data_IF_383163039090
#
_entry.id   IF_383163039090
#
_cell.length_a   1.000
_cell.length_b   1.000
_cell.length_c   1.000
_cell.angle_alpha   90.00
_cell.angle_beta   90.00
_cell.angle_gamma   90.00
#
_symmetry.space_group_name_H-M   'P 1'
#
loop_
_entity.id
_entity.type
_entity.pdbx_description
1 polymer ?
#
# COMPACT_ATOMS: atom_id res chain seq x y z
N UNK A 1 7.12 10.86 -14.85
CA UNK A 1 6.09 10.97 -13.58
C UNK A 1 4.85 10.33 -14.60
N UNK A 2 4.96 8.94 -14.44
CA UNK A 2 3.69 8.20 -14.44
C UNK A 2 4.18 6.92 -13.90
N UNK A 3 3.54 6.83 -12.85
CA UNK A 3 3.29 5.79 -11.35
C UNK A 3 2.01 4.76 -11.93
N UNK A 4 2.05 3.91 -11.55
CA UNK A 4 0.48 2.85 -11.90
C UNK A 4 -0.27 3.56 -10.96
N UNK A 5 -1.36 4.37 -11.51
CA UNK A 5 -2.65 4.98 -11.69
C UNK A 5 -4.06 3.97 -11.32
N UNK A 6 -4.20 3.81 -10.06
CA UNK A 6 -5.39 2.72 -9.69
C UNK A 6 -6.51 3.41 -10.66
N UNK A 7 -7.18 2.24 -11.98
CA UNK A 7 -7.72 3.21 -13.17
C UNK A 7 -9.15 2.73 -12.41
N UNK A 8 -10.42 3.35 -13.57
CA UNK A 8 -11.67 2.71 -13.61
C UNK A 8 -12.61 3.66 -12.85
N UNK A 9 -13.83 4.28 -13.42
CA UNK A 9 -14.71 5.12 -12.94
C UNK A 9 -15.81 4.94 -12.07
N UNK A 10 -15.84 3.13 -11.78
CA UNK A 10 -17.66 3.09 -11.09
C UNK A 10 -17.37 3.68 -9.31
N UNK A 11 -18.12 3.66 -9.24
CA UNK A 11 -18.58 4.82 -7.72
C UNK A 11 -17.85 4.26 -6.90
N UNK A 12 -17.35 2.44 -6.92
CA UNK A 12 -16.53 1.94 -5.76
C UNK A 12 -15.38 2.30 -5.76
N UNK A 13 -14.64 2.56 -6.54
CA UNK A 13 -13.35 3.06 -7.55
C UNK A 13 -13.36 4.38 -6.80
N UNK A 14 -14.12 5.45 -7.38
CA UNK A 14 -14.03 6.51 -6.30
C UNK A 14 -13.98 6.73 -4.99
N UNK A 15 -15.02 5.77 -3.96
CA UNK A 15 -14.67 5.99 -2.58
C UNK A 15 -13.89 5.26 -2.10
N UNK A 16 -13.24 4.42 -3.01
CA UNK A 16 -11.83 3.74 -2.30
C UNK A 16 -10.76 4.92 -2.36
N UNK A 17 -10.42 5.66 -4.15
CA UNK A 17 -10.01 6.63 -4.15
C UNK A 17 -10.21 7.65 -2.52
N UNK A 18 -11.18 7.83 -2.20
CA UNK A 18 -11.72 9.35 -1.07
C UNK A 18 -11.21 8.20 0.27
N UNK A 19 -11.67 7.04 0.20
CA UNK A 19 -10.70 6.37 1.87
C UNK A 19 -9.12 6.56 1.50
N UNK A 20 -8.66 6.28 0.73
CA UNK A 20 -6.80 6.25 0.34
C UNK A 20 -6.17 7.72 0.61
N UNK A 21 -7.44 8.79 0.49
CA UNK A 21 -7.06 10.59 0.53
C UNK A 21 -6.76 10.30 1.91
N UNK A 22 -8.27 10.26 2.90
CA UNK A 22 -7.95 10.26 4.37
C UNK A 22 -7.26 9.27 5.13
N UNK A 23 -6.90 7.98 4.94
CA UNK A 23 -5.96 7.18 5.36
C UNK A 23 -4.33 7.60 4.87
N UNK A 24 -3.92 8.23 3.81
CA UNK A 24 -2.50 8.92 3.66
C UNK A 24 -2.47 9.79 4.80
N UNK A 25 -3.17 10.45 5.12
CA UNK A 25 -2.81 11.73 6.05
C UNK A 25 -2.54 11.24 7.51
N UNK A 26 -3.28 10.35 7.90
CA UNK A 26 -3.33 9.77 9.04
C UNK A 26 -2.10 9.12 9.24
N UNK A 27 -1.49 9.52 11.11
CA UNK A 27 -0.82 8.60 11.57
C UNK A 27 -0.78 7.27 11.72
N UNK A 28 -1.60 6.31 11.49
CA UNK A 28 -1.98 4.91 11.62
C UNK A 28 -1.52 3.89 10.85
N UNK A 29 -1.56 2.72 11.45
CA UNK A 29 -1.47 1.37 10.35
C UNK A 29 -2.71 1.52 9.72
N UNK A 30 -2.32 0.74 8.26
CA UNK A 30 -3.45 0.85 7.26
C UNK A 30 -3.25 -1.13 6.88
N UNK A 31 -4.82 -1.29 6.81
CA UNK A 31 -4.91 -2.70 6.42
C UNK A 31 -5.30 -2.72 4.91
N UNK A 32 -5.00 -3.18 4.16
CA UNK A 32 -5.16 -3.84 2.59
C UNK A 32 -6.12 -4.93 2.32
N UNK A 33 -7.36 -5.34 1.98
CA UNK A 33 -7.55 -6.57 1.86
C UNK A 33 -8.85 -6.18 0.40
N UNK A 34 -8.56 -7.68 -0.10
CA UNK A 34 -9.11 -7.65 -1.58
C UNK A 34 -8.50 -9.19 -1.93
N UNK A 35 -9.14 -9.69 -2.62
CA UNK A 35 -8.51 -10.81 -3.39
C UNK A 35 -7.44 -11.02 -4.17
N UNK A 36 -7.03 -11.89 -5.04
CA UNK A 36 -5.56 -12.20 -5.18
C UNK A 36 -5.57 -11.07 -6.78
N UNK A 37 -4.97 -10.28 -6.97
CA UNK A 37 -4.88 -9.37 -8.50
C UNK A 37 -5.42 -8.17 -8.27
N UNK A 38 -6.62 -7.79 -7.44
CA UNK A 38 -7.06 -6.56 -7.15
C UNK A 38 -6.77 -5.47 -7.29
N UNK A 39 -5.10 -5.47 -7.03
CA UNK A 39 -3.93 -4.19 -7.14
C UNK A 39 -4.08 -3.81 -5.73
N UNK A 40 -3.67 -4.47 -4.43
CA UNK A 40 -3.51 -4.12 -3.51
C UNK A 40 -2.13 -3.28 -3.49
N UNK A 41 -1.45 -3.57 -3.77
CA UNK A 41 0.03 -3.10 -4.28
C UNK A 41 0.32 -1.77 -4.48
N UNK A 42 -0.66 -1.69 -5.78
CA UNK A 42 -1.38 0.19 -6.18
C UNK A 42 -2.00 0.45 -5.32
N UNK A 43 -2.51 0.23 -4.11
CA UNK A 43 -2.82 1.31 -2.93
C UNK A 43 -2.20 1.24 -2.18
N UNK A 44 -1.11 0.20 -1.94
CA UNK A 44 -0.17 0.73 -0.90
C UNK A 44 0.74 1.86 -1.08
N UNK A 45 0.70 1.66 -2.63
CA UNK A 45 2.10 2.65 -3.20
C UNK A 45 1.31 4.12 -3.42
N UNK A 46 -0.37 4.79 -3.21
CA UNK A 46 -0.73 5.56 -3.28
C UNK A 46 -1.10 5.95 -2.43
N UNK A 47 -1.44 5.25 -1.28
CA UNK A 47 -1.10 5.68 0.35
C UNK A 47 -0.35 6.54 0.62
N UNK A 48 1.34 5.91 0.30
CA UNK A 48 2.41 6.29 0.27
C UNK A 48 2.48 7.72 -0.07
N UNK A 49 2.68 7.86 -1.66
CA UNK A 49 2.46 9.00 -2.51
C UNK A 49 1.44 10.16 -1.76
N UNK A 50 0.24 9.79 -1.29
CA UNK A 50 -0.52 10.98 -0.90
C UNK A 50 -0.27 11.46 0.81
N UNK A 51 0.75 10.39 1.09
CA UNK A 51 0.75 11.00 2.81
C UNK A 51 2.30 11.85 3.23
N UNK A 52 2.49 12.71 4.14
CA UNK A 52 3.27 13.54 4.70
C UNK A 52 4.51 12.71 4.45
N UNK A 53 4.61 11.12 4.49
CA UNK A 53 5.92 10.53 4.55
C UNK A 53 6.35 10.17 2.91
N UNK A 54 5.88 10.73 2.20
CA UNK A 54 5.79 10.55 0.35
C UNK A 54 7.20 10.95 0.16
N UNK A 55 7.89 11.72 0.35
CA UNK A 55 9.56 12.07 0.02
C UNK A 55 10.71 11.11 0.80
N UNK A 56 9.90 9.70 1.76
CA UNK A 56 11.12 8.98 1.91
C UNK A 56 11.01 7.55 1.71
N UNK A 57 11.54 6.58 1.61
CA UNK A 57 11.44 5.31 1.29
C UNK A 57 10.61 4.61 1.25
N UNK A 58 9.60 3.65 0.42
CA UNK A 58 8.61 2.88 0.27
C UNK A 58 9.19 1.56 0.28
N UNK A 59 9.67 1.43 1.61
CA UNK A 59 10.64 -0.10 1.85
C UNK A 59 8.81 -1.78 1.84
N UNK A 60 9.01 -2.47 0.46
CA UNK A 60 8.09 -3.43 0.60
C UNK A 60 8.86 -5.12 0.89
N UNK A 61 7.32 -5.68 1.93
CA UNK A 61 8.00 -6.80 2.00
C UNK A 61 6.93 -7.64 1.79
N UNK A 62 7.48 -8.71 1.18
CA UNK A 62 6.41 -10.02 0.91
C UNK A 62 6.74 -11.04 1.81
N UNK A 63 6.19 -11.57 3.07
CA UNK A 63 6.25 -11.95 3.91
C UNK A 63 6.47 -13.71 3.14
N UNK A 64 5.66 -13.68 2.14
CA UNK A 64 5.29 -15.47 1.45
C UNK A 64 6.29 -15.22 0.43
N UNK A 65 7.43 -14.68 0.70
CA UNK A 65 9.00 -14.84 0.25
C UNK A 65 10.02 -15.65 1.27
N UNK A 66 9.31 -15.46 2.19
CA UNK A 66 10.54 -15.83 3.63
C UNK A 66 9.90 -17.30 4.12
N UNK A 67 10.83 -18.10 4.30
CA UNK A 67 11.04 -18.96 5.72
C UNK A 67 10.99 -18.77 6.84
N UNK A 68 9.77 -19.30 7.55
CA UNK A 68 9.61 -18.53 8.46
C UNK A 68 10.65 -18.49 9.53
N UNK A 69 11.44 -19.28 9.44
CA UNK A 69 12.70 -18.91 10.79
C UNK A 69 13.84 -17.94 10.21
N UNK A 70 13.75 -17.49 8.81
CA UNK A 70 14.48 -15.92 8.21
C UNK A 70 13.60 -14.98 8.50
N UNK A 71 12.29 -14.66 8.53
CA UNK A 71 11.84 -13.95 8.44
C UNK A 71 11.92 -12.68 10.07
N UNK A 72 12.50 -12.97 10.81
CA UNK A 72 12.73 -12.42 12.08
C UNK A 72 14.02 -11.62 12.05
N UNK A 73 15.34 -12.21 11.45
CA UNK A 73 17.04 -11.64 10.78
C UNK A 73 16.57 -10.72 9.89
N UNK A 74 15.32 -10.87 9.01
CA UNK A 74 15.59 -9.96 7.61
C UNK A 74 14.94 -8.83 8.22
N UNK A 75 13.74 -9.19 9.02
CA UNK A 75 13.18 -8.09 9.64
C UNK A 75 13.45 -6.72 10.50
N UNK A 76 14.14 -7.27 11.14
CA UNK A 76 14.93 -6.55 12.36
C UNK A 76 16.53 -7.02 12.38
N UNK A 77 17.41 -7.36 12.25
CA UNK A 77 18.77 -7.64 12.47
C UNK A 77 19.20 -9.10 13.09
#
# INVERSE_FOLDING_TARGET
MDGPRLLGAHPSMQRLRSRIQTAARARSTVLISGETGTGKELVAQLLHELSPRAAGPLVRVNCAAFAPTLLESELFG
#
